data_IF_591533570606
#
_entry.id   IF_591533570606
#
_cell.length_a   1.000
_cell.length_b   1.000
_cell.length_c   1.000
_cell.angle_alpha   90.00
_cell.angle_beta   90.00
_cell.angle_gamma   90.00
#
_symmetry.space_group_name_H-M   'P 1'
#
loop_
_entity.id
_entity.type
_entity.pdbx_description
1 polymer ?
#
# COMPACT_ATOMS: atom_id res chain seq x y z
N UNK A 1 17.86 -5.05 -32.84
CA UNK A 1 16.80 -4.91 -33.74
C UNK A 1 17.27 -3.66 -34.24
N UNK A 2 16.71 -2.04 -33.22
CA UNK A 2 16.82 -0.61 -34.10
C UNK A 2 18.21 -0.53 -34.57
N UNK A 3 19.10 -1.12 -34.68
CA UNK A 3 20.39 -1.10 -35.62
C UNK A 3 20.28 -1.40 -36.99
N UNK A 4 19.16 -2.31 -37.16
CA UNK A 4 18.69 -3.07 -38.50
C UNK A 4 18.00 -2.30 -39.05
N UNK A 5 16.76 -1.53 -38.79
CA UNK A 5 15.99 -0.63 -39.04
C UNK A 5 16.93 0.57 -39.92
N UNK A 6 17.78 1.15 -38.76
CA UNK A 6 18.67 2.14 -38.75
C UNK A 6 19.48 2.14 -40.04
N UNK A 7 19.61 1.13 -40.58
CA UNK A 7 20.49 0.54 -41.27
C UNK A 7 19.73 0.61 -42.90
N UNK A 8 18.44 -0.11 -42.57
CA UNK A 8 17.69 0.10 -43.69
C UNK A 8 17.07 1.62 -44.00
N UNK A 9 16.92 2.62 -42.84
CA UNK A 9 16.26 3.65 -43.12
C UNK A 9 17.04 4.62 -43.71
N UNK A 10 18.51 4.93 -43.74
CA UNK A 10 19.24 5.82 -43.88
C UNK A 10 19.03 6.04 -45.54
N UNK A 11 19.67 4.72 -46.61
CA UNK A 11 19.31 4.60 -47.61
C UNK A 11 17.97 5.37 -48.16
N UNK A 12 17.26 4.30 -47.82
CA UNK A 12 15.40 4.35 -47.84
C UNK A 12 15.07 6.27 -47.86
N UNK A 13 15.66 6.10 -47.03
CA UNK A 13 15.47 8.16 -46.68
C UNK A 13 16.72 8.95 -47.46
N UNK A 14 17.47 8.56 -47.83
CA UNK A 14 17.64 8.95 -49.37
C UNK A 14 17.72 9.29 -50.21
N UNK A 15 16.91 8.21 -50.54
CA UNK A 15 16.25 8.17 -52.06
C UNK A 15 14.83 9.01 -51.89
N UNK A 16 14.36 9.22 -50.45
CA UNK A 16 13.07 9.90 -50.75
C UNK A 16 13.23 11.63 -50.85
N UNK A 17 14.66 12.00 -50.55
CA UNK A 17 15.44 13.08 -50.15
C UNK A 17 15.54 13.67 -51.76
N UNK A 18 16.21 12.65 -52.62
CA UNK A 18 16.06 12.53 -53.80
C UNK A 18 14.67 13.04 -54.50
N UNK A 19 13.99 12.52 -54.10
CA UNK A 19 12.58 12.53 -54.91
C UNK A 19 11.83 14.31 -54.58
N UNK A 20 12.01 14.76 -52.61
CA UNK A 20 11.67 16.18 -52.64
C UNK A 20 12.70 16.90 -52.98
N UNK A 21 13.62 17.11 -53.22
CA UNK A 21 14.62 17.75 -54.50
C UNK A 21 14.46 17.89 -55.54
N UNK A 22 13.54 17.08 -56.09
CA UNK A 22 13.29 17.10 -57.94
C UNK A 22 14.34 16.18 -58.52
N UNK A 23 15.42 15.43 -57.97
CA UNK A 23 16.68 14.78 -58.57
C UNK A 23 16.55 13.51 -58.71
N UNK A 24 15.10 12.38 -58.24
CA UNK A 24 15.09 11.34 -58.35
C UNK A 24 14.89 10.53 -60.00
N UNK A 25 15.96 10.05 -60.11
CA UNK A 25 15.64 8.94 -61.05
C UNK A 25 14.88 7.66 -60.74
N UNK A 26 14.99 7.19 -62.19
CA UNK A 26 13.61 5.52 -61.67
C UNK A 26 14.42 4.44 -60.97
N UNK A 27 15.87 4.64 -60.97
CA UNK A 27 16.24 3.58 -60.00
C UNK A 27 16.32 3.78 -58.30
N UNK A 28 15.96 5.15 -58.28
CA UNK A 28 15.44 5.77 -56.82
C UNK A 28 13.98 5.22 -56.93
N UNK A 29 13.19 5.06 -57.19
CA UNK A 29 11.95 4.47 -57.21
C UNK A 29 11.93 2.83 -57.30
N UNK A 30 12.58 2.29 -57.85
CA UNK A 30 12.84 0.96 -58.21
C UNK A 30 13.17 0.54 -56.57
N UNK A 31 14.40 1.26 -56.12
CA UNK A 31 15.27 1.07 -54.80
C UNK A 31 13.57 0.90 -53.57
N UNK A 32 13.27 2.11 -53.65
CA UNK A 32 11.89 2.68 -52.98
C UNK A 32 10.91 1.14 -52.66
N UNK A 33 10.48 0.90 -54.18
CA UNK A 33 9.70 -0.12 -54.37
C UNK A 33 10.05 -1.74 -53.47
N UNK A 34 11.43 -1.61 -53.90
CA UNK A 34 12.08 -3.14 -53.39
C UNK A 34 12.07 -3.21 -52.03
N UNK A 35 12.51 -1.81 -51.42
CA UNK A 35 12.85 -1.92 -49.71
C UNK A 35 11.51 -1.79 -48.71
N UNK A 36 10.83 -1.21 -49.35
CA UNK A 36 9.66 -0.69 -48.31
C UNK A 36 8.96 -1.67 -47.53
N UNK A 37 8.89 -2.64 -47.91
CA UNK A 37 7.99 -4.02 -47.11
C UNK A 37 9.37 -4.83 -46.25
N UNK A 38 10.55 -4.54 -46.93
CA UNK A 38 11.68 -4.70 -45.88
C UNK A 38 11.46 -4.12 -44.76
N UNK A 39 11.66 -2.89 -45.18
CA UNK A 39 12.24 -1.98 -43.75
C UNK A 39 10.77 -2.41 -42.60
N UNK A 40 9.73 -2.09 -43.52
CA UNK A 40 8.43 -2.54 -42.41
C UNK A 40 8.05 -3.35 -41.86
N UNK A 41 8.64 -4.65 -42.29
CA UNK A 41 8.70 -5.50 -41.92
C UNK A 41 9.94 -5.71 -40.53
N UNK A 42 11.05 -4.88 -40.61
CA UNK A 42 12.20 -4.99 -39.37
C UNK A 42 11.90 -3.79 -38.40
N UNK A 43 10.70 -2.52 -38.80
CA UNK A 43 10.22 -1.86 -37.75
C UNK A 43 9.03 -2.52 -37.27
N UNK A 44 8.26 -3.46 -37.86
CA UNK A 44 7.29 -4.66 -37.07
C UNK A 44 7.94 -5.24 -36.11
N UNK A 45 9.31 -5.44 -36.64
CA UNK A 45 9.98 -6.84 -35.46
C UNK A 45 10.17 -6.13 -34.42
N UNK A 46 10.49 -4.62 -34.74
CA UNK A 46 11.44 -3.66 -33.28
C UNK A 46 10.17 -3.28 -32.65
N UNK A 47 8.99 -3.19 -32.91
CA UNK A 47 7.72 -2.40 -31.91
C UNK A 47 7.76 -4.26 -31.30
N UNK A 48 7.58 -5.09 -31.78
CA UNK A 48 7.14 -6.80 -31.36
C UNK A 48 8.18 -6.80 -30.04
N UNK A 49 9.60 -6.93 -30.45
CA UNK A 49 10.15 -6.99 -29.15
C UNK A 49 10.68 -5.99 -28.29
N UNK A 50 9.89 -4.63 -28.55
CA UNK A 50 9.82 -3.61 -27.43
C UNK A 50 8.26 -3.82 -26.17
N UNK A 51 7.26 -4.73 -27.00
CA UNK A 51 6.28 -5.20 -26.37
C UNK A 51 6.70 -5.95 -25.51
N UNK A 52 7.94 -7.23 -26.29
CA UNK A 52 7.84 -8.40 -25.69
C UNK A 52 8.94 -8.50 -24.44
N UNK A 53 9.62 -7.19 -24.27
CA UNK A 53 10.58 -7.50 -23.05
C UNK A 53 10.14 -6.99 -21.83
N UNK A 54 8.82 -7.09 -21.66
CA UNK A 54 8.09 -7.04 -20.37
C UNK A 54 7.56 -8.66 -19.68
N UNK A 55 8.58 -9.53 -19.30
CA UNK A 55 7.78 -10.81 -18.64
C UNK A 55 7.16 -11.08 -17.70
N UNK A 56 6.25 -10.17 -17.84
CA UNK A 56 5.01 -10.86 -17.20
C UNK A 56 3.59 -11.33 -18.14
N UNK A 57 3.21 -12.58 -17.83
CA UNK A 57 2.28 -13.54 -18.60
C UNK A 57 1.08 -12.74 -18.75
N UNK A 58 0.88 -11.60 -18.61
CA UNK A 58 -0.47 -11.27 -18.41
C UNK A 58 -0.19 -9.44 -19.08
N UNK A 59 1.10 -9.10 -19.57
CA UNK A 59 1.68 -7.46 -20.19
C UNK A 59 1.29 -8.16 -21.68
N UNK A 60 2.20 -9.47 -21.59
CA UNK A 60 2.85 -10.01 -22.98
C UNK A 60 1.18 -9.95 -24.11
N UNK A 61 0.33 -10.31 -23.30
CA UNK A 61 -0.91 -11.03 -24.36
C UNK A 61 -1.35 -9.25 -24.49
N UNK A 62 -1.56 -8.36 -24.00
CA UNK A 62 -2.00 -7.06 -24.06
C UNK A 62 -0.65 -6.91 -25.21
N UNK A 63 0.22 -6.58 -25.19
CA UNK A 63 0.53 -6.38 -26.15
C UNK A 63 0.84 -6.87 -27.67
N UNK A 64 0.31 -7.83 -27.56
CA UNK A 64 -0.01 -8.38 -28.89
C UNK A 64 -1.43 -7.52 -29.54
N UNK A 65 -2.45 -7.05 -29.19
CA UNK A 65 -3.25 -6.53 -28.89
C UNK A 65 -2.84 -5.23 -29.58
N UNK A 66 -2.27 -4.73 -28.79
CA UNK A 66 -1.49 -3.51 -28.92
C UNK A 66 -0.68 -3.31 -30.56
N UNK A 67 0.06 -4.21 -30.79
CA UNK A 67 0.71 -4.35 -31.84
C UNK A 67 -0.18 -4.55 -33.43
N UNK A 68 -0.96 -5.68 -33.36
CA UNK A 68 -2.03 -5.89 -33.84
C UNK A 68 -3.11 -4.65 -34.55
N UNK A 69 -3.37 -4.01 -33.44
CA UNK A 69 -4.17 -2.91 -33.62
C UNK A 69 -2.80 -1.51 -34.29
N UNK A 70 -2.30 -1.45 -33.95
CA UNK A 70 -1.24 -0.27 -34.51
C UNK A 70 -1.02 -1.56 -35.83
N UNK A 71 -1.01 -2.23 -36.52
CA UNK A 71 -0.82 -2.91 -37.87
C UNK A 71 -2.03 -2.28 -38.75
N UNK A 72 -3.21 -2.44 -37.94
CA UNK A 72 -4.21 -1.90 -39.14
C UNK A 72 -3.99 -0.59 -39.39
N UNK A 73 -3.07 0.60 -38.73
CA UNK A 73 -3.20 1.71 -39.69
C UNK A 73 -2.41 1.72 -41.02
N UNK A 74 -1.04 0.53 -40.81
CA UNK A 74 -0.42 0.04 -42.13
C UNK A 74 -0.92 -0.41 -43.34
N UNK A 75 -2.04 -1.15 -42.48
CA UNK A 75 -2.80 -1.95 -43.57
C UNK A 75 -3.68 -1.25 -44.70
N UNK A 76 -4.09 0.44 -43.93
CA UNK A 76 -5.07 1.40 -44.57
C UNK A 76 -4.19 2.27 -45.88
N UNK A 77 -2.80 2.46 -45.17
CA UNK A 77 -2.15 2.58 -46.27
C UNK A 77 -1.26 2.07 -46.92
N UNK A 78 -1.26 0.83 -46.70
CA UNK A 78 -0.98 -0.13 -47.54
C UNK A 78 -1.74 -0.62 -48.85
N UNK A 79 -2.96 -0.49 -48.99
CA UNK A 79 -4.47 -0.58 -49.72
C UNK A 79 -4.43 0.72 -50.39
N UNK A 80 -4.14 1.81 -49.93
CA UNK A 80 -4.19 3.08 -50.31
C UNK A 80 -3.31 2.99 -51.87
N UNK A 81 -1.84 2.76 -51.27
CA UNK A 81 -0.74 2.56 -52.39
C UNK A 81 -0.83 1.40 -53.49
N UNK A 82 -1.91 0.33 -52.74
CA UNK A 82 -2.10 -0.75 -54.30
C UNK A 82 -3.34 -0.11 -54.75
N UNK A 83 -4.24 0.56 -54.07
CA UNK A 83 -5.09 1.15 -55.03
C UNK A 83 -4.74 1.87 -56.09
N UNK A 84 -3.71 2.86 -55.92
CA UNK A 84 -2.71 3.88 -56.60
C UNK A 84 -2.22 3.29 -57.68
N UNK A 85 -1.51 1.97 -57.69
CA UNK A 85 -0.30 0.99 -58.48
C UNK A 85 -1.74 0.40 -59.68
N UNK A 86 -2.35 -0.24 -58.77
CA UNK A 86 -3.53 -0.59 -59.73
C UNK A 86 -3.94 -0.07 -60.71
N UNK A 87 -4.71 1.10 -60.32
CA UNK A 87 -5.33 2.17 -61.14
C UNK A 87 -4.51 3.09 -62.07
N UNK A 88 -3.07 2.81 -62.06
CA UNK A 88 -1.94 3.30 -63.05
C UNK A 88 -1.43 1.89 -63.75
N UNK A 89 -2.01 0.73 -64.16
CA UNK A 89 -2.05 -0.59 -64.57
C UNK A 89 -0.35 -1.08 -63.96
N UNK A 90 0.13 -0.32 -63.03
CA UNK A 90 1.68 -0.74 -62.64
C UNK A 90 1.48 -1.88 -61.77
N UNK A 91 2.25 -3.12 -62.46
CA UNK A 91 2.14 -4.56 -61.65
C UNK A 91 0.39 -4.84 -60.98
N UNK A 92 -0.20 -4.51 -62.21
CA UNK A 92 -1.60 -4.66 -61.39
C UNK A 92 -1.95 -6.38 -61.06
N UNK A 93 -1.64 -7.17 -61.81
CA UNK A 93 -2.52 -8.42 -60.82
C UNK A 93 -1.06 -8.46 -59.67
N UNK A 94 -0.29 -8.37 -59.43
CA UNK A 94 0.30 -8.47 -57.93
C UNK A 94 0.17 -7.18 -57.32
N UNK A 95 -0.42 -6.59 -57.20
CA UNK A 95 -0.91 -4.91 -56.47
C UNK A 95 -2.47 -5.48 -55.88
N UNK A 96 -3.41 -5.94 -57.20
CA UNK A 96 -4.76 -6.04 -56.83
C UNK A 96 -4.56 -7.30 -55.59
N UNK A 97 -3.77 -8.62 -55.53
CA UNK A 97 -3.76 -9.51 -54.68
C UNK A 97 -3.13 -9.04 -53.26
N UNK A 98 -2.33 -8.44 -53.40
CA UNK A 98 -1.61 -7.85 -52.22
C UNK A 98 -2.63 -6.66 -51.54
N UNK A 99 -3.52 -6.08 -51.97
CA UNK A 99 -4.76 -5.21 -51.35
C UNK A 99 -6.13 -6.30 -51.59
N UNK A 100 -6.18 -7.08 -51.91
CA UNK A 100 -7.28 -8.44 -51.41
C UNK A 100 -6.94 -8.99 -49.88
N UNK A 101 -5.67 -9.17 -50.34
CA UNK A 101 -4.77 -9.81 -48.57
C UNK A 101 -5.12 -8.84 -47.59
N UNK A 102 -4.74 -7.44 -48.09
CA UNK A 102 -4.78 -6.66 -46.55
C UNK A 102 -5.58 -5.70 -46.47
N UNK A 103 -7.24 -5.99 -47.07
CA UNK A 103 -8.42 -6.22 -46.87
C UNK A 103 -8.79 -7.20 -45.76
N UNK A 104 -8.63 -8.31 -46.38
CA UNK A 104 -9.23 -9.51 -45.40
C UNK A 104 -8.26 -9.60 -43.66
N UNK A 105 -7.12 -9.19 -44.28
CA UNK A 105 -6.57 -9.05 -43.07
C UNK A 105 -6.59 -7.75 -41.94
N UNK A 106 -6.76 -6.79 -42.58
CA UNK A 106 -8.05 -5.63 -41.55
C UNK A 106 -8.74 -6.21 -40.65
N UNK A 107 -10.24 -6.54 -41.87
CA UNK A 107 -11.09 -6.69 -41.40
C UNK A 107 -11.36 -8.12 -40.16
N UNK A 108 -10.10 -9.07 -40.00
CA UNK A 108 -9.68 -10.43 -39.60
C UNK A 108 -9.48 -9.85 -37.96
N UNK A 109 -8.50 -8.66 -38.34
CA UNK A 109 -7.95 -8.58 -36.83
C UNK A 109 -8.96 -7.28 -36.33
N UNK A 110 -9.63 -6.41 -36.70
CA UNK A 110 -10.23 -5.32 -36.10
C UNK A 110 -11.58 -6.54 -35.65
N UNK A 111 -12.13 -7.39 -36.14
CA UNK A 111 -13.31 -8.46 -35.18
C UNK A 111 -12.18 -9.02 -34.07
N UNK A 112 -11.37 -9.20 -34.25
CA UNK A 112 -10.09 -9.96 -32.95
C UNK A 112 -9.80 -8.99 -32.22
N UNK A 113 -9.24 -7.49 -32.39
CA UNK A 113 -9.99 -6.64 -31.39
C UNK A 113 -10.65 -6.49 -30.42
N UNK A 114 -11.93 -6.99 -30.79
CA UNK A 114 -13.28 -7.05 -30.32
C UNK A 114 -13.56 -8.26 -29.40
N UNK A 115 -13.33 -9.38 -29.85
CA UNK A 115 -13.74 -10.60 -29.61
C UNK A 115 -12.96 -11.20 -29.12
N UNK A 116 -11.45 -11.16 -29.34
CA UNK A 116 -10.29 -12.34 -29.46
C UNK A 116 -10.71 -12.91 -30.70
N UNK A 117 -9.04 -13.76 -30.82
CA UNK A 117 -9.00 -14.49 -32.35
C UNK A 117 -7.53 -15.29 -31.43
N UNK A 118 -8.19 -16.67 -31.04
CA UNK A 118 -6.96 -17.71 -30.94
C UNK A 118 -5.89 -17.36 -31.90
N UNK A 119 -6.51 -17.46 -33.88
CA UNK A 119 -5.80 -17.61 -34.53
C UNK A 119 -5.21 -16.75 -34.80
N UNK A 120 -4.82 -15.47 -34.05
CA UNK A 120 -4.68 -14.17 -34.11
C UNK A 120 -3.62 -13.57 -33.47
N UNK A 121 -3.66 -15.07 -32.05
CA UNK A 121 -3.44 -14.56 -30.55
C UNK A 121 -4.00 -13.41 -30.08
N UNK A 122 -5.21 -12.84 -30.38
CA UNK A 122 -6.15 -11.96 -29.81
C UNK A 122 -6.87 -12.22 -28.37
N UNK A 123 -6.94 -11.44 -27.08
CA UNK A 123 -7.59 -11.47 -26.30
C UNK A 123 -8.82 -10.52 -26.69
N UNK A 124 -9.01 -9.52 -27.51
CA UNK A 124 -10.40 -9.07 -27.36
C UNK A 124 -10.05 -7.90 -26.30
N UNK A 125 -10.91 -6.59 -26.37
CA UNK A 125 -10.98 -6.33 -25.10
C UNK A 125 -12.50 -5.60 -24.96
N UNK A 126 -12.76 -5.54 -23.79
CA UNK A 126 -14.18 -5.32 -22.89
C UNK A 126 -14.57 -3.60 -22.44
N UNK A 127 -13.06 -2.95 -22.66
CA UNK A 127 -12.66 -1.85 -22.05
C UNK A 127 -13.38 -0.93 -22.23
N UNK A 128 -14.59 0.07 -21.89
CA UNK A 128 -15.82 0.83 -22.70
C UNK A 128 -14.62 2.00 -23.45
N UNK A 129 -13.74 2.71 -22.95
CA UNK A 129 -12.75 3.24 -23.46
C UNK A 129 -12.38 2.86 -25.07
N UNK A 130 -12.25 2.21 -24.83
CA UNK A 130 -11.33 0.91 -26.26
C UNK A 130 -11.98 0.28 -27.41
N UNK A 131 -13.50 0.06 -26.58
CA UNK A 131 -14.49 -0.45 -27.74
C UNK A 131 -15.19 0.53 -28.66
N UNK A 132 -15.63 1.81 -27.32
CA UNK A 132 -15.91 2.79 -27.99
C UNK A 132 -15.46 3.45 -29.48
N UNK A 133 -13.88 3.37 -29.07
CA UNK A 133 -12.86 3.74 -30.68
C UNK A 133 -12.84 3.15 -31.43
N UNK A 134 -12.75 1.71 -30.96
CA UNK A 134 -13.02 0.39 -32.49
C UNK A 134 -14.20 0.69 -32.89
N UNK A 135 -15.53 0.88 -32.45
CA UNK A 135 -16.81 1.08 -32.83
C UNK A 135 -16.63 2.44 -33.71
N UNK A 136 -16.24 3.26 -33.77
CA UNK A 136 -16.02 4.03 -34.87
C UNK A 136 -15.40 3.30 -36.00
N UNK A 137 -14.40 2.90 -35.37
CA UNK A 137 -13.35 2.24 -37.18
C UNK A 137 -14.36 1.05 -37.72
N UNK A 138 -14.87 0.44 -36.89
CA UNK A 138 -15.92 -0.52 -37.59
C UNK A 138 -16.88 -0.08 -38.39
N UNK A 139 -17.82 1.50 -37.45
CA UNK A 139 -18.62 2.58 -38.68
C UNK A 139 -18.37 2.56 -39.79
N UNK A 140 -16.48 3.08 -40.09
CA UNK A 140 -15.54 3.70 -40.89
C UNK A 140 -15.72 2.43 -41.93
N UNK A 141 -14.92 1.54 -41.50
CA UNK A 141 -14.56 0.06 -42.16
C UNK A 141 -16.09 -0.56 -43.03
N UNK A 142 -16.99 -0.43 -42.60
CA UNK A 142 -18.57 -1.18 -42.99
C UNK A 142 -18.58 0.23 -44.35
N UNK A 143 -18.04 1.25 -44.59
CA UNK A 143 -18.54 2.32 -45.60
C UNK A 143 -17.44 2.05 -46.38
N UNK A 144 -16.70 2.23 -45.94
CA UNK A 144 -15.54 1.74 -46.43
C UNK A 144 -15.30 1.23 -47.71
N UNK A 145 -15.90 -0.39 -47.31
CA UNK A 145 -16.10 -1.77 -48.67
C UNK A 145 -16.58 -0.59 -50.23
N UNK A 146 -17.82 -0.05 -50.00
CA UNK A 146 -18.33 0.43 -51.29
C UNK A 146 -17.05 1.48 -52.07
N UNK A 147 -16.71 2.17 -51.19
CA UNK A 147 -15.36 2.93 -51.72
C UNK A 147 -14.10 2.31 -52.26
N UNK A 148 -13.80 1.28 -51.57
CA UNK A 148 -12.96 -0.12 -51.72
C UNK A 148 -12.89 -0.29 -53.14
N UNK A 149 -14.45 -1.25 -53.17
CA UNK A 149 -14.85 -1.57 -54.82
C UNK A 149 -14.51 -0.61 -56.04
N UNK A 150 -15.19 0.88 -55.55
CA UNK A 150 -15.26 1.64 -56.65
C UNK A 150 -13.97 2.33 -57.11
N UNK A 151 -13.16 2.13 -56.48
CA UNK A 151 -11.45 2.43 -56.27
C UNK A 151 -10.69 1.40 -57.18
N UNK A 152 -11.22 0.17 -56.92
CA UNK A 152 -10.32 -0.95 -58.18
C UNK A 152 -11.09 -1.00 -59.64
N UNK A 153 -12.50 -0.61 -59.53
CA UNK A 153 -12.78 0.03 -61.15
C UNK A 153 -12.28 1.50 -61.93
N UNK A 154 -11.18 1.76 -61.24
CA UNK A 154 -10.99 3.43 -61.56
C UNK A 154 -11.77 4.82 -60.91
N UNK A 155 -12.94 4.56 -59.64
CA UNK A 155 -13.50 5.40 -59.57
C UNK A 155 -13.55 6.11 -58.27
N UNK A 156 -13.67 6.96 -57.96
CA UNK A 156 -14.17 7.72 -56.62
C UNK A 156 -12.30 7.47 -55.75
N UNK A 157 -11.25 7.55 -56.46
CA UNK A 157 -10.15 6.85 -56.13
C UNK A 157 -9.30 8.03 -54.82
N UNK A 158 -9.50 9.06 -55.38
CA UNK A 158 -9.42 10.34 -54.09
C UNK A 158 -10.10 9.93 -52.93
N UNK A 159 -11.21 10.01 -52.77
CA UNK A 159 -12.68 9.74 -51.90
C UNK A 159 -12.08 8.41 -51.20
N UNK A 160 -11.33 7.10 -51.44
CA UNK A 160 -11.10 6.43 -50.85
C UNK A 160 -9.97 6.38 -50.38
N UNK A 161 -9.26 7.25 -50.14
CA UNK A 161 -7.36 7.54 -50.19
C UNK A 161 -7.95 8.27 -49.19
N UNK A 162 -8.48 9.36 -48.99
CA UNK A 162 -8.94 10.09 -48.03
C UNK A 162 -9.78 9.51 -47.19
N UNK A 163 -10.25 8.62 -47.16
CA UNK A 163 -11.55 7.70 -46.59
C UNK A 163 -10.56 6.47 -45.82
N UNK A 164 -9.86 6.17 -46.01
CA UNK A 164 -8.63 5.34 -45.23
C UNK A 164 -7.51 5.95 -44.32
N UNK A 165 -7.38 7.44 -44.74
CA UNK A 165 -6.21 7.95 -43.93
C UNK A 165 -7.49 8.50 -42.45
N UNK A 166 -8.71 9.05 -43.26
CA UNK A 166 -9.42 9.30 -41.80
C UNK A 166 -9.52 7.90 -40.76
N UNK A 167 -9.92 6.84 -41.43
CA UNK A 167 -9.98 5.56 -41.15
C UNK A 167 -8.65 4.93 -40.47
N UNK A 168 -7.57 5.34 -40.70
CA UNK A 168 -5.86 5.33 -39.69
C UNK A 168 -6.26 6.07 -38.72
N UNK A 169 -6.23 7.74 -38.51
CA UNK A 169 -6.63 7.88 -37.51
C UNK A 169 -7.22 7.80 -36.46
N UNK A 170 -8.57 7.45 -36.90
CA UNK A 170 -9.43 6.81 -35.94
C UNK A 170 -9.14 5.55 -35.02
N UNK A 171 -8.02 4.63 -36.21
CA UNK A 171 -7.28 3.50 -35.63
C UNK A 171 -6.42 3.76 -34.69
N UNK A 172 -5.96 5.19 -34.87
CA UNK A 172 -4.22 5.99 -34.09
C UNK A 172 -4.83 5.81 -32.48
N UNK A 173 -6.19 6.47 -32.71
CA UNK A 173 -6.88 6.92 -31.54
C UNK A 173 -7.18 5.54 -30.65
N UNK A 174 -7.62 4.68 -31.22
CA UNK A 174 -8.18 3.10 -30.43
C UNK A 174 -6.53 2.84 -29.86
N UNK A 175 -5.22 2.91 -30.77
CA UNK A 175 -4.18 1.92 -30.20
C UNK A 175 -3.44 3.45 -29.24
N UNK A 176 -3.65 4.23 -29.22
CA UNK A 176 -3.48 5.10 -28.11
C UNK A 176 -4.27 4.99 -26.72
N UNK A 177 -5.15 4.45 -26.81
CA UNK A 177 -6.15 3.99 -25.61
C UNK A 177 -5.35 2.47 -25.16
N UNK A 178 -5.49 1.42 -26.05
CA UNK A 178 -4.69 0.58 -25.54
C UNK A 178 -3.62 0.45 -24.62
N UNK A 179 -2.53 1.65 -25.24
CA UNK A 179 -1.32 1.97 -24.34
C UNK A 179 -1.37 2.32 -23.49
N UNK A 180 -2.02 3.55 -23.44
CA UNK A 180 -2.52 4.31 -21.65
C UNK A 180 -3.16 3.26 -21.22
N UNK A 181 -4.11 2.30 -21.28
CA UNK A 181 -4.46 1.12 -20.69
C UNK A 181 -3.33 0.06 -19.71
N UNK A 182 -2.27 -0.30 -20.67
CA UNK A 182 -1.05 -0.58 -20.21
C UNK A 182 -0.48 -0.49 -19.48
N UNK A 183 0.20 1.08 -19.62
CA UNK A 183 0.56 1.81 -18.76
C UNK A 183 0.17 1.78 -17.28
N UNK A 184 -1.16 2.19 -17.38
CA UNK A 184 -1.52 1.96 -15.79
C UNK A 184 -1.83 0.77 -15.34
N UNK A 185 -1.81 -0.71 -15.99
CA UNK A 185 -1.44 -1.33 -15.41
C UNK A 185 -0.49 -2.24 -15.06
N UNK A 186 0.89 -1.35 -15.33
CA UNK A 186 1.88 -1.40 -15.51
C UNK A 186 2.37 -0.52 -13.73
N UNK A 187 2.04 0.75 -13.65
CA UNK A 187 1.76 1.43 -12.40
C UNK A 187 1.42 0.66 -11.21
N UNK A 188 0.02 0.03 -11.10
CA UNK A 188 -0.50 -0.64 -10.62
C UNK A 188 0.49 -1.71 -10.13
N UNK A 189 0.79 -2.79 -10.98
CA UNK A 189 1.54 -3.50 -10.32
C UNK A 189 3.06 -3.29 -9.48
N UNK A 190 3.99 -2.13 -10.71
CA UNK A 190 4.84 -1.39 -9.61
C UNK A 190 4.15 -1.23 -8.24
N UNK A 191 3.46 -0.53 -8.10
CA UNK A 191 2.68 0.22 -7.02
C UNK A 191 2.24 -1.38 -5.60
N UNK A 192 2.07 -1.99 -6.21
CA UNK A 192 1.85 -3.45 -5.52
C UNK A 192 3.13 -4.08 -4.83
N UNK A 193 3.57 -3.82 -5.84
CA UNK A 193 5.48 -4.46 -5.31
C UNK A 193 5.93 -3.45 -4.00
N UNK A 194 5.84 -2.47 -4.45
CA UNK A 194 6.47 -1.57 -3.55
C UNK A 194 5.41 -1.65 -2.19
N UNK A 195 3.73 -2.28 -2.42
CA UNK A 195 3.06 -1.88 -1.00
C UNK A 195 3.22 -3.10 -0.36
N UNK A 196 4.14 -4.44 -1.25
CA UNK A 196 4.46 -5.61 -0.65
C UNK A 196 5.91 -5.62 0.04
N UNK A 197 6.91 -4.66 -0.11
CA UNK A 197 7.89 -4.57 0.14
C UNK A 197 7.87 -3.75 1.70
N UNK A 198 6.76 -2.35 1.67
CA UNK A 198 6.18 -1.57 2.83
C UNK A 198 5.67 -2.71 3.16
N UNK A 199 4.89 -3.48 3.14
CA UNK A 199 4.17 -4.07 4.42
C UNK A 199 5.42 -5.47 5.11
N UNK A 200 6.60 -5.73 4.49
CA UNK A 200 7.34 -6.93 5.20
C UNK A 200 8.37 -6.32 6.30
N UNK A 201 8.79 -4.79 5.18
CA UNK A 201 9.72 -4.37 6.28
C UNK A 201 9.13 -3.58 7.48
N UNK A 202 7.93 -2.88 7.44
CA UNK A 202 6.72 -2.39 8.67
C UNK A 202 6.57 -2.95 10.11
N UNK A 203 6.33 -4.62 9.37
CA UNK A 203 6.08 -5.08 10.69
C UNK A 203 6.38 -5.16 11.77
N UNK A 204 8.18 -5.52 11.60
CA UNK A 204 9.27 -5.84 12.38
C UNK A 204 9.52 -4.06 13.58
N UNK A 205 9.01 -3.33 12.60
CA UNK A 205 9.27 -1.44 13.27
C UNK A 205 7.73 -1.16 14.15
N UNK A 206 6.33 -1.82 13.83
CA UNK A 206 5.51 -1.47 14.21
C UNK A 206 5.46 -2.54 15.56
N UNK A 207 5.27 -3.72 15.29
CA UNK A 207 5.51 -4.60 16.70
C UNK A 207 6.82 -4.00 17.69
N UNK A 208 8.04 -4.03 17.00
CA UNK A 208 9.37 -3.19 18.30
C UNK A 208 8.20 -1.86 18.85
N UNK A 209 7.50 -0.85 18.45
CA UNK A 209 7.02 -0.03 19.17
C UNK A 209 5.94 -0.35 19.59
N UNK A 210 5.05 -1.48 19.06
CA UNK A 210 3.92 -1.83 20.05
C UNK A 210 4.67 -2.94 21.51
N UNK A 211 5.28 -3.82 21.13
CA UNK A 211 6.11 -4.48 22.31
C UNK A 211 6.53 -3.21 23.36
N UNK A 212 6.92 -2.54 22.87
CA UNK A 212 7.99 -1.57 23.63
C UNK A 212 6.82 -0.59 24.31
N UNK A 213 5.66 -0.63 23.69
CA UNK A 213 4.41 0.12 24.31
C UNK A 213 3.93 -0.04 25.36
N UNK A 214 4.16 -1.74 25.33
CA UNK A 214 3.24 -2.99 26.11
C UNK A 214 4.48 -2.75 27.36
N UNK A 215 5.72 -2.40 26.69
CA UNK A 215 6.30 -2.60 28.74
C UNK A 215 5.97 -1.04 29.37
N UNK A 216 5.97 -0.12 28.91
CA UNK A 216 5.26 0.88 29.66
C UNK A 216 3.70 0.76 30.81
N UNK A 217 3.18 -0.23 29.68
CA UNK A 217 1.65 -0.41 30.03
C UNK A 217 1.86 -1.58 31.44
N UNK A 218 3.02 -2.32 31.05
CA UNK A 218 3.01 -3.84 32.65
C UNK A 218 3.85 -2.83 33.62
N UNK A 219 4.67 -1.88 33.43
CA UNK A 219 5.00 -1.03 34.77
C UNK A 219 4.22 -0.52 35.53
N UNK A 220 3.18 0.17 35.25
CA UNK A 220 1.81 0.69 35.47
C UNK A 220 0.78 -0.30 36.18
N UNK A 221 0.64 -1.64 35.13
CA UNK A 221 0.02 -2.68 35.72
C UNK A 221 0.60 -3.35 36.97
N UNK A 222 1.99 -4.00 36.87
CA UNK A 222 2.58 -4.47 38.00
C UNK A 222 2.70 -3.65 40.08
N UNK A 223 2.71 -2.34 38.96
CA UNK A 223 2.32 -1.39 40.57
C UNK A 223 0.91 -1.10 41.20
N UNK A 224 -0.58 -1.43 39.85
CA UNK A 224 -1.54 -1.19 40.58
C UNK A 224 -1.50 -2.93 41.00
N UNK A 225 -1.06 -4.14 40.53
CA UNK A 225 -1.45 -5.49 41.25
C UNK A 225 -0.78 -5.88 42.74
N UNK A 226 0.42 -4.72 42.46
CA UNK A 226 0.85 -4.82 43.78
C UNK A 226 0.28 -3.98 45.12
N UNK A 227 -0.50 -2.96 44.52
CA UNK A 227 -1.43 -2.26 45.77
C UNK A 227 -2.54 -3.30 46.23
N UNK A 228 -2.96 -4.23 44.60
CA UNK A 228 -4.22 -4.77 45.12
C UNK A 228 -3.85 -6.32 46.04
N UNK A 229 -2.49 -6.87 45.76
CA UNK A 229 -2.01 -7.79 46.83
C UNK A 229 -2.08 -7.42 47.85
N UNK A 230 -1.47 -6.11 48.09
CA UNK A 230 -0.88 -5.27 49.87
C UNK A 230 -2.50 -5.33 50.24
N UNK A 231 -3.91 -5.03 49.49
CA UNK A 231 -5.14 -4.60 50.22
C UNK A 231 -5.64 -6.33 50.45
N UNK A 232 -5.28 -7.42 49.57
CA UNK A 232 -5.61 -9.15 49.98
C UNK A 232 -6.91 -8.40 49.05
N UNK A 233 -7.26 -8.14 48.15
CA UNK A 233 -8.03 -8.18 47.12
C UNK A 233 -8.08 -9.14 45.96
N UNK A 234 -8.57 -10.29 45.96
CA UNK A 234 -8.49 -11.21 44.83
C UNK A 234 -6.87 -11.61 45.11
N UNK A 235 -6.47 -12.05 46.58
CA UNK A 235 -5.30 -12.26 46.45
C UNK A 235 -4.37 -13.34 45.77
N UNK A 236 -4.71 -14.46 45.43
CA UNK A 236 -4.18 -15.34 44.40
C UNK A 236 -3.88 -15.08 43.63
N UNK A 237 -4.75 -14.56 42.62
CA UNK A 237 -5.37 -14.53 41.09
C UNK A 237 -4.31 -13.05 40.94
N UNK A 238 -4.26 -12.03 41.59
CA UNK A 238 -3.69 -11.34 41.63
C UNK A 238 -2.07 -11.23 41.80
N UNK A 239 -1.48 -11.95 42.61
CA UNK A 239 -0.50 -12.50 42.48
C UNK A 239 0.02 -13.36 41.25
N UNK A 240 -0.94 -14.09 41.25
CA UNK A 240 -0.48 -14.95 39.61
C UNK A 240 -0.23 -14.37 38.60
N UNK A 241 -1.05 -13.19 38.40
CA UNK A 241 -0.81 -11.95 36.94
C UNK A 241 0.09 -10.97 37.73
N UNK A 242 0.83 -10.80 38.38
CA UNK A 242 1.68 -9.79 38.90
C UNK A 242 3.12 -10.73 38.64
N UNK A 243 3.45 -11.66 38.95
CA UNK A 243 4.40 -12.79 38.55
C UNK A 243 4.16 -13.10 36.83
N UNK A 244 3.10 -13.38 36.33
CA UNK A 244 3.03 -13.43 35.11
C UNK A 244 3.62 -12.28 34.16
N UNK A 245 2.94 -11.05 34.41
CA UNK A 245 3.30 -9.90 33.93
C UNK A 245 4.54 -9.54 33.91
N UNK A 246 5.61 -9.83 35.10
CA UNK A 246 6.86 -9.68 35.46
C UNK A 246 7.93 -10.27 34.46
N UNK A 247 7.58 -11.77 34.63
CA UNK A 247 7.91 -12.88 33.40
C UNK A 247 8.06 -12.02 32.08
N UNK A 248 6.41 -11.49 31.83
CA UNK A 248 6.50 -11.01 30.06
C UNK A 248 7.23 -10.19 29.90
N UNK A 249 7.58 -8.71 30.76
CA UNK A 249 8.08 -7.89 30.96
C UNK A 249 9.65 -8.33 30.87
N UNK A 250 10.23 -9.55 31.51
CA UNK A 250 11.68 -10.05 31.45
C UNK A 250 12.02 -10.52 30.16
N UNK A 251 10.92 -11.24 30.00
CA UNK A 251 11.20 -11.64 28.35
C UNK A 251 11.14 -10.80 27.22
N UNK A 252 10.34 -9.78 27.17
CA UNK A 252 10.37 -8.83 26.18
C UNK A 252 11.43 -8.23 25.99
N UNK A 253 11.55 -7.51 27.46
CA UNK A 253 13.07 -6.54 27.48
C UNK A 253 14.37 -7.00 26.66
N UNK A 254 14.24 -8.68 27.16
CA UNK A 254 16.01 -9.09 26.81
C UNK A 254 15.32 -9.39 25.22
N UNK A 255 14.77 -10.00 24.42
CA UNK A 255 13.72 -10.18 23.23
C UNK A 255 14.47 -8.98 22.46
N UNK A 256 14.51 -7.73 22.92
CA UNK A 256 14.97 -6.69 22.25
C UNK A 256 16.09 -6.41 21.81
N UNK A 257 17.26 -6.79 22.59
CA UNK A 257 18.74 -7.07 22.63
C UNK A 257 18.85 -8.84 21.48
N UNK A 258 18.25 -9.45 22.67
CA UNK A 258 18.96 -11.03 22.09
C UNK A 258 17.55 -11.46 21.20
N UNK A 259 17.08 -11.00 20.78
CA UNK A 259 16.03 -11.62 20.11
C UNK A 259 14.97 -12.34 20.43
N UNK A 260 13.52 -12.34 20.54
CA UNK A 260 12.91 -13.72 20.73
C UNK A 260 11.95 -14.47 19.31
N UNK A 261 12.22 -15.39 19.23
CA UNK A 261 11.12 -16.60 18.53
C UNK A 261 9.86 -16.46 18.62
N UNK A 262 9.56 -16.48 20.09
CA UNK A 262 7.75 -16.84 20.58
C UNK A 262 7.20 -14.82 20.18
N UNK A 263 8.21 -14.19 20.46
CA UNK A 263 7.22 -12.65 20.26
C UNK A 263 7.60 -12.43 18.80
N UNK A 264 8.51 -12.87 17.88
CA UNK A 264 8.80 -13.19 16.71
C UNK A 264 9.61 -11.39 16.51
N UNK A 265 10.54 -11.45 17.32
CA UNK A 265 11.92 -10.36 17.72
C UNK A 265 12.82 -10.61 17.33
N UNK A 266 13.21 -9.69 16.55
CA UNK A 266 14.66 -9.94 15.82
C UNK A 266 15.81 -8.86 17.04
N UNK A 267 17.06 -9.46 17.28
CA UNK A 267 17.97 -8.49 17.82
C UNK A 267 18.36 -7.27 17.17
N UNK A 268 17.74 -6.28 18.25
CA UNK A 268 18.46 -5.01 17.79
C UNK A 268 19.70 -4.39 17.70
N UNK A 269 20.64 -4.19 16.73
CA UNK A 269 21.96 -3.83 16.65
C UNK A 269 22.11 -1.98 17.24
N UNK A 270 21.00 -1.45 17.53
CA UNK A 270 21.00 -0.32 17.04
C UNK A 270 21.85 0.43 18.62
N UNK A 271 22.82 1.10 18.72
CA UNK A 271 23.03 1.31 19.90
C UNK A 271 22.18 1.93 20.63
N UNK A 272 21.62 3.41 20.39
CA UNK A 272 20.47 3.80 20.64
C UNK A 272 19.85 3.18 21.73
N UNK A 273 19.19 2.05 21.12
CA UNK A 273 18.47 1.02 21.54
C UNK A 273 18.68 -0.06 23.11
N UNK A 274 19.93 -0.22 22.29
CA UNK A 274 21.01 -1.45 23.49
C UNK A 274 21.45 -0.50 24.88
N UNK A 275 21.54 0.48 24.16
CA UNK A 275 21.65 1.44 25.74
C UNK A 275 20.98 1.30 26.71
N UNK A 276 19.72 2.09 25.91
CA UNK A 276 18.58 2.38 26.25
C UNK A 276 17.73 1.04 27.35
N UNK A 277 18.16 -0.20 26.68
CA UNK A 277 17.67 -1.53 27.17
C UNK A 277 18.40 -1.69 28.54
N UNK A 278 19.90 -1.60 28.11
CA UNK A 278 20.62 -1.50 29.25
C UNK A 278 20.36 -1.10 30.53
N UNK A 279 19.81 0.32 30.48
CA UNK A 279 19.60 1.52 31.54
C UNK A 279 18.31 0.90 31.88
N UNK A 280 17.38 0.58 31.27
CA UNK A 280 16.17 0.02 31.65
C UNK A 280 16.20 -1.58 32.75
N UNK A 281 17.23 -2.27 31.77
CA UNK A 281 17.72 -3.59 33.00
C UNK A 281 18.16 -3.56 34.60
N UNK A 282 19.01 -2.45 34.31
CA UNK A 282 19.83 -1.94 35.27
C UNK A 282 17.97 -1.82 36.40
N UNK A 283 17.44 -0.95 36.50
CA UNK A 283 16.07 -0.12 36.97
C UNK A 283 15.39 -1.65 37.58
N UNK A 284 15.05 -2.62 36.26
CA UNK A 284 14.39 -3.67 36.75
C UNK A 284 14.39 -4.51 37.30
N UNK A 285 15.95 -4.70 37.61
CA UNK A 285 16.39 -5.72 38.42
C UNK A 285 15.81 -5.38 39.92
N UNK A 286 16.04 -4.45 40.53
CA UNK A 286 15.89 -3.96 41.80
C UNK A 286 14.19 -4.21 41.68
N UNK A 287 13.13 -3.51 40.83
CA UNK A 287 11.97 -3.55 40.57
C UNK A 287 11.20 -4.78 40.90
N UNK A 288 11.99 -5.76 40.46
CA UNK A 288 11.25 -6.95 40.01
C UNK A 288 11.78 -7.65 41.45
N UNK A 289 13.04 -7.58 41.84
CA UNK A 289 13.31 -8.22 43.37
C UNK A 289 12.03 -7.72 44.19
N UNK A 290 11.73 -6.89 44.50
CA UNK A 290 10.80 -5.76 45.21
C UNK A 290 9.26 -6.76 44.57
N UNK A 291 8.68 -6.76 44.03
CA UNK A 291 7.80 -7.81 43.22
C UNK A 291 8.09 -9.10 43.75
N UNK A 292 8.85 -9.70 43.50
CA UNK A 292 9.07 -11.34 44.38
C UNK A 292 8.67 -11.31 46.42
N UNK A 293 9.28 -10.16 46.80
CA UNK A 293 9.02 -10.05 47.66
C UNK A 293 7.47 -9.89 48.54
N UNK A 294 7.04 -8.84 47.92
CA UNK A 294 5.56 -8.99 47.37
C UNK A 294 4.90 -10.18 47.41
N UNK A 295 5.09 -10.81 46.70
CA UNK A 295 4.33 -12.29 45.92
C UNK A 295 4.68 -13.10 46.72
N UNK A 296 5.93 -13.35 47.52
CA UNK A 296 6.15 -14.14 48.74
C UNK A 296 5.61 -14.10 50.11
N UNK A 297 5.11 -12.85 50.00
CA UNK A 297 4.45 -12.61 51.52
C UNK A 297 5.38 -11.86 52.59
N UNK A 298 6.65 -11.67 51.80
CA UNK A 298 7.66 -11.36 52.75
C UNK A 298 7.86 -9.76 52.85
N UNK A 299 6.93 -8.69 52.46
CA UNK A 299 6.97 -7.40 52.47
C UNK A 299 5.82 -7.21 53.93
N UNK A 300 6.37 -7.75 55.11
CA UNK A 300 6.18 -7.15 56.11
C UNK A 300 5.71 -6.09 56.39
N UNK A 301 7.02 -5.57 56.43
CA UNK A 301 7.00 -3.62 56.72
C UNK A 301 6.37 -3.07 55.48
N UNK A 302 6.54 -3.16 54.27
CA UNK A 302 5.69 -2.71 53.18
C UNK A 302 7.05 -1.72 52.42
N UNK A 303 7.89 -1.79 52.71
CA UNK A 303 9.09 -1.80 52.06
C UNK A 303 9.24 -1.83 50.31
N UNK A 304 8.63 -2.72 50.09
CA UNK A 304 8.81 -3.41 48.75
C UNK A 304 7.97 -2.89 48.12
N UNK A 305 6.71 -2.33 48.33
CA UNK A 305 5.90 -1.70 48.25
C UNK A 305 6.21 -0.09 47.69
N UNK A 306 6.62 0.51 49.29
CA UNK A 306 6.59 1.78 48.68
C UNK A 306 8.00 1.96 47.47
N UNK A 307 8.94 1.05 47.51
CA UNK A 307 10.07 1.00 46.73
C UNK A 307 9.23 1.33 44.93
N UNK A 308 8.06 -0.16 44.99
CA UNK A 308 7.05 -0.06 43.76
C UNK A 308 6.55 1.19 43.44
N UNK A 309 5.93 2.04 44.56
CA UNK A 309 5.01 3.06 43.90
C UNK A 309 6.08 4.05 43.69
N UNK A 310 7.23 4.50 44.77
CA UNK A 310 8.06 5.80 44.46
C UNK A 310 8.98 5.55 43.09
N UNK A 311 9.35 3.89 42.62
CA UNK A 311 10.38 4.15 41.48
C UNK A 311 9.03 3.95 40.26
N UNK A 312 8.08 3.53 40.42
CA UNK A 312 7.35 3.50 39.30
C UNK A 312 7.52 4.37 37.67
N UNK A 313 7.25 5.93 38.50
CA UNK A 313 7.17 6.77 37.28
C UNK A 313 8.41 6.75 36.63
N UNK A 314 9.85 6.29 37.43
CA UNK A 314 11.13 6.04 37.33
C UNK A 314 11.58 5.23 35.92
N UNK A 315 10.85 4.22 36.60
CA UNK A 315 10.83 2.85 34.85
C UNK A 315 9.88 3.35 33.86
N UNK A 316 9.00 3.97 34.41
CA UNK A 316 8.11 4.29 33.15
C UNK A 316 8.27 5.38 32.14
N UNK A 317 9.12 6.26 32.60
CA UNK A 317 9.71 7.26 31.99
C UNK A 317 11.23 6.88 31.40
N UNK A 318 11.46 5.59 31.54
CA UNK A 318 13.05 5.03 31.31
C UNK A 318 12.17 4.25 29.63
N UNK A 319 10.90 3.45 29.86
CA UNK A 319 10.24 2.78 29.21
C UNK A 319 9.93 3.81 28.07
N UNK A 320 9.58 4.62 28.67
CA UNK A 320 8.47 5.74 27.40
C UNK A 320 10.38 5.97 26.07
N UNK A 321 11.40 6.59 27.01
CA UNK A 321 11.88 6.93 26.29
C UNK A 321 12.74 5.95 24.90
N UNK A 322 12.77 4.44 25.60
CA UNK A 322 13.01 3.30 24.41
C UNK A 322 11.84 3.51 23.61
N UNK A 323 10.42 3.54 23.81
CA UNK A 323 9.19 3.69 22.23
C UNK A 323 9.72 4.54 22.12
N UNK A 324 10.09 5.58 22.45
CA UNK A 324 10.51 7.37 21.54
C UNK A 324 12.06 6.87 20.60
N UNK A 325 12.97 6.15 21.29
CA UNK A 325 13.84 5.59 20.33
C UNK A 325 13.93 5.00 19.23
N UNK A 326 12.66 3.70 19.28
CA UNK A 326 12.37 2.94 18.11
C UNK A 326 11.28 3.15 17.37
N UNK A 327 10.89 4.55 17.76
CA UNK A 327 10.39 5.66 16.75
C UNK A 327 10.90 6.32 15.82
N UNK A 328 12.20 6.91 16.71
CA UNK A 328 13.06 7.73 15.43
C UNK A 328 14.21 6.78 15.03
N UNK A 329 14.12 5.41 15.32
CA UNK A 329 15.44 4.42 14.69
C UNK A 329 14.81 3.84 13.20
N UNK A 330 13.16 3.86 13.36
CA UNK A 330 12.53 3.73 12.13
C UNK A 330 13.07 4.34 10.80
N UNK A 331 13.66 3.40 9.96
CA UNK A 331 13.68 4.30 8.37
C UNK A 331 12.75 5.09 8.52
N UNK A 332 13.42 6.55 7.99
CA UNK A 332 12.75 7.78 8.13
C UNK A 332 11.03 7.41 6.89
N UNK A 333 10.47 7.81 7.27
CA UNK A 333 9.23 7.00 7.10
C UNK A 333 8.33 8.36 5.77
N UNK A 334 7.44 8.19 5.27
CA UNK A 334 6.98 9.09 4.53
C UNK A 334 5.75 9.34 5.14
N UNK A 335 5.20 10.65 5.26
CA UNK A 335 3.69 10.72 6.52
C UNK A 335 2.97 10.14 6.72
N UNK A 336 2.94 9.43 5.91
CA UNK A 336 1.63 8.49 6.38
C UNK A 336 2.05 7.39 7.24
N UNK A 337 3.49 6.74 7.04
CA UNK A 337 4.01 5.92 8.18
C UNK A 337 4.52 6.35 9.75
N UNK A 338 4.78 7.86 9.28
CA UNK A 338 4.83 8.71 10.25
C UNK A 338 3.27 8.78 11.78
N UNK A 339 2.68 8.92 10.77
CA UNK A 339 1.19 9.22 11.09
C UNK A 339 0.87 7.89 11.68
N UNK A 340 0.86 6.44 11.17
CA UNK A 340 0.34 5.49 11.46
C UNK A 340 1.52 4.62 13.06
N UNK A 341 2.28 5.38 13.09
CA UNK A 341 2.95 4.69 14.16
C UNK A 341 2.93 5.78 15.35
N UNK A 342 2.60 6.99 14.83
CA UNK A 342 1.88 7.82 16.10
C UNK A 342 0.64 7.38 16.62
N UNK A 343 -0.27 7.21 15.39
CA UNK A 343 -1.20 6.42 16.37
C UNK A 343 -1.18 5.47 17.45
N UNK A 344 -0.54 4.29 16.52
CA UNK A 344 -0.50 2.88 17.40
C UNK A 344 0.15 3.74 18.66
N UNK A 345 1.68 4.59 18.70
CA UNK A 345 2.14 4.93 19.76
C UNK A 345 0.35 5.91 20.64
N UNK A 346 -0.46 6.63 20.26
CA UNK A 346 -1.27 7.09 20.92
C UNK A 346 -2.09 6.47 21.37
N UNK A 347 -2.33 5.33 20.56
CA UNK A 347 -3.23 4.11 21.12
C UNK A 347 -2.84 3.10 22.09
N UNK A 348 -1.51 2.70 22.21
CA UNK A 348 -0.66 2.17 23.04
C UNK A 348 -0.95 2.52 24.33
N UNK A 349 -0.31 4.24 24.43
CA UNK A 349 -0.47 5.15 25.45
C UNK A 349 -1.81 4.85 26.70
N UNK A 350 -2.85 4.94 25.71
CA UNK A 350 -4.05 4.82 26.32
C UNK A 350 -4.32 3.24 27.04
N UNK A 351 -3.67 2.25 26.51
CA UNK A 351 -3.67 1.07 27.54
C UNK A 351 -2.88 1.27 28.86
N UNK A 352 -2.15 1.85 28.58
CA UNK A 352 -1.33 2.31 29.76
C UNK A 352 -1.94 3.73 31.15
N UNK A 353 -2.51 4.36 30.08
CA UNK A 353 -3.56 5.62 30.73
C UNK A 353 -4.54 4.47 31.78
N UNK A 354 -5.07 3.77 31.35
CA UNK A 354 -6.12 2.82 31.76
C UNK A 354 -6.12 2.53 33.25
N UNK A 355 -4.14 2.10 33.29
CA UNK A 355 -3.89 1.29 34.16
C UNK A 355 -3.04 2.36 35.64
N UNK A 356 -2.77 2.88 34.40
CA UNK A 356 -2.26 4.39 35.60
C UNK A 356 -3.46 5.09 36.44
N UNK A 357 -4.36 5.60 35.93
CA UNK A 357 -5.63 6.38 36.39
C UNK A 357 -6.07 5.41 37.38
N UNK A 358 -6.04 3.89 37.39
CA UNK A 358 -6.36 3.02 38.61
C UNK A 358 -5.32 2.57 39.36
N UNK A 359 -4.18 2.68 39.34
CA UNK A 359 -3.05 2.90 40.01
C UNK A 359 -3.35 4.03 41.06
N UNK A 360 -3.50 5.30 40.45
CA UNK A 360 -3.68 6.80 40.83
C UNK A 360 -4.90 7.27 42.09
N UNK A 361 -5.72 6.72 41.31
CA UNK A 361 -7.38 6.19 42.41
C UNK A 361 -6.97 5.43 43.11
N UNK A 362 -6.08 4.02 43.66
CA UNK A 362 -6.14 3.41 44.66
C UNK A 362 -5.13 3.73 45.58
N UNK A 363 -4.07 5.21 45.18
CA UNK A 363 -3.04 5.35 46.01
C UNK A 363 -4.21 6.45 46.72
N UNK A 364 -4.71 7.13 46.02
CA UNK A 364 -5.90 8.22 46.81
C UNK A 364 -6.50 7.29 47.65
N UNK A 365 -7.52 6.37 47.22
CA UNK A 365 -8.33 5.72 48.04
C UNK A 365 -7.26 5.04 49.31
N UNK A 366 -6.57 4.88 49.26
CA UNK A 366 -5.66 3.68 50.52
C UNK A 366 -4.97 4.76 51.44
N UNK A 367 -4.82 6.16 51.19
CA UNK A 367 -4.36 7.70 51.26
C UNK A 367 -2.51 7.44 51.16
N UNK A 368 -2.13 6.39 50.51
CA UNK A 368 -1.39 5.83 50.73
C UNK A 368 0.39 6.91 49.95
N UNK A 369 -0.29 7.77 49.42
CA UNK A 369 -0.02 8.92 48.29
C UNK A 369 -0.48 9.40 47.38
N UNK A 370 -1.20 9.95 48.29
CA UNK A 370 -2.60 10.89 47.04
C UNK A 370 -2.11 11.94 46.31
N UNK A 371 -2.62 11.73 45.17
CA UNK A 371 -2.02 12.97 44.44
C UNK A 371 -3.46 12.90 43.25
N UNK A 372 -4.05 13.53 43.67
CA UNK A 372 -5.65 14.15 42.57
C UNK A 372 -5.13 14.57 41.45
N UNK A 373 -4.64 15.54 41.79
CA UNK A 373 -4.27 16.63 40.68
C UNK A 373 -3.76 15.69 39.04
N UNK A 374 -3.11 14.71 39.91
CA UNK A 374 -1.76 14.12 38.81
C UNK A 374 -3.43 12.80 37.93
N UNK A 375 -4.21 12.70 39.03
CA UNK A 375 -5.27 11.52 38.65
C UNK A 375 -5.80 12.31 37.28
N UNK A 376 -6.62 13.88 37.73
CA UNK A 376 -6.87 14.84 36.58
C UNK A 376 -6.03 14.91 35.38
N UNK A 377 -4.82 15.05 35.71
CA UNK A 377 -4.10 14.99 34.38
C UNK A 377 -4.06 13.99 33.20
N UNK A 378 -4.06 12.27 34.36
CA UNK A 378 -4.06 11.22 33.71
C UNK A 378 -5.31 11.02 32.95
N UNK A 379 -6.30 11.51 33.67
CA UNK A 379 -7.99 11.51 32.96
C UNK A 379 -7.94 12.47 31.71
N UNK A 380 -7.48 13.71 31.93
CA UNK A 380 -7.34 14.19 30.49
C UNK A 380 -6.75 14.08 29.53
N UNK A 381 -5.49 13.36 29.68
CA UNK A 381 -4.94 13.24 28.44
C UNK A 381 -5.46 11.97 27.69
N UNK A 382 -6.03 10.75 28.81
CA UNK A 382 -7.21 9.65 28.28
C UNK A 382 -8.00 10.44 27.21
N UNK A 383 -8.41 11.43 27.71
CA UNK A 383 -9.83 12.17 27.04
C UNK A 383 -9.60 12.63 25.78
N UNK A 384 -8.62 13.62 25.77
CA UNK A 384 -8.09 13.97 24.51
C UNK A 384 -7.44 12.84 23.60
N UNK A 385 -6.35 12.43 24.19
CA UNK A 385 -5.94 11.39 22.88
C UNK A 385 -6.96 10.26 22.44
N UNK A 386 -8.44 9.70 23.09
CA UNK A 386 -9.00 9.12 22.42
C UNK A 386 -10.07 9.83 21.71
N UNK A 387 -10.17 11.44 22.19
CA UNK A 387 -10.98 12.30 21.16
C UNK A 387 -9.99 12.67 19.94
N UNK A 388 -8.99 12.57 19.86
CA UNK A 388 -7.67 12.91 18.76
C UNK A 388 -8.03 11.63 17.76
N UNK A 389 -8.28 10.40 18.03
CA UNK A 389 -8.50 8.76 17.91
C UNK A 389 -9.38 8.51 16.98
N UNK A 390 -10.63 9.68 17.64
CA UNK A 390 -11.94 9.29 16.77
C UNK A 390 -12.41 10.20 15.48
N UNK A 391 -11.75 11.57 15.83
CA UNK A 391 -12.16 12.25 15.25
C UNK A 391 -11.12 13.14 14.10
N UNK A 392 -9.23 12.27 14.64
CA UNK A 392 -7.91 13.26 14.26
C UNK A 392 -7.84 14.56 14.82
N UNK A 393 -6.55 14.62 14.69
CA UNK A 393 -6.10 15.70 14.91
C UNK A 393 -4.81 16.17 14.11
N UNK A 394 -4.93 16.87 13.09
CA UNK A 394 -3.58 17.13 12.01
C UNK A 394 -2.47 17.75 12.70
N UNK A 395 -2.68 18.13 13.87
CA UNK A 395 -1.38 19.43 14.84
C UNK A 395 -0.42 17.88 15.37
N UNK A 396 -1.09 16.82 15.85
CA UNK A 396 -0.46 15.72 16.59
C UNK A 396 -0.11 14.52 15.56
N UNK A 397 -0.78 14.79 14.05
CA UNK A 397 -0.13 13.90 12.96
C UNK A 397 -1.37 12.75 12.98
N UNK A 398 -2.77 12.69 13.92
CA UNK A 398 -3.48 11.93 13.72
C UNK A 398 -4.35 11.83 12.60
N UNK A 399 -4.37 11.08 12.24
CA UNK A 399 -5.35 10.97 10.95
C UNK A 399 -7.00 10.82 11.48
N UNK A 400 -7.85 11.12 11.18
CA UNK A 400 -9.43 10.59 11.32
C UNK A 400 -9.36 9.36 10.79
N UNK A 401 -9.91 8.38 11.42
CA UNK A 401 -9.98 6.85 11.13
C UNK A 401 -11.02 6.91 9.73
N UNK A 402 -10.41 6.18 8.65
CA UNK A 402 -11.28 5.91 7.49
C UNK A 402 -12.38 4.85 7.47
N UNK A 403 -11.51 3.37 7.78
CA UNK A 403 -11.80 1.93 8.52
C UNK A 403 -12.96 2.09 8.97
N UNK A 404 -14.27 1.24 8.70
CA UNK A 404 -15.50 0.98 9.57
C UNK A 404 -15.43 0.11 10.79
N UNK A 405 -14.27 -0.85 11.14
CA UNK A 405 -14.39 -1.64 12.11
C UNK A 405 -13.66 -0.67 12.87
N UNK A 406 -12.13 0.19 12.76
CA UNK A 406 -11.56 1.19 13.67
C UNK A 406 -12.74 2.25 14.17
N UNK A 407 -13.53 2.37 13.61
CA UNK A 407 -14.61 3.47 13.51
C UNK A 407 -15.47 2.89 15.08
N UNK A 408 -15.73 1.37 14.78
CA UNK A 408 -17.09 1.04 15.39
C UNK A 408 -16.17 0.54 16.92
N UNK A 409 -14.67 0.15 16.68
CA UNK A 409 -13.55 0.03 18.04
C UNK A 409 -13.49 0.92 18.71
N UNK A 410 -13.79 2.29 18.06
CA UNK A 410 -12.68 3.30 19.10
C UNK A 410 -14.53 4.08 19.75
N UNK A 411 -15.48 3.76 19.14
CA UNK A 411 -16.73 4.14 19.80
C UNK A 411 -17.53 3.46 20.45
N UNK A 412 -16.95 2.24 20.81
CA UNK A 412 -17.08 1.08 21.86
C UNK A 412 -16.59 1.32 23.26
N UNK A 413 -14.67 1.74 22.71
CA UNK A 413 -14.00 2.46 23.84
C UNK A 413 -14.86 3.67 24.39
N UNK A 414 -15.16 4.82 23.75
CA UNK A 414 -15.79 5.98 23.58
C UNK A 414 -16.75 5.84 25.34
N UNK A 415 -17.74 4.56 24.45
CA UNK A 415 -18.86 4.45 25.07
C UNK A 415 -18.85 3.79 26.97
N UNK A 416 -17.56 2.90 26.53
CA UNK A 416 -17.16 2.21 28.20
C UNK A 416 -16.45 3.17 28.91
N UNK A 417 -15.75 3.98 28.25
CA UNK A 417 -15.22 5.31 28.89
C UNK A 417 -15.96 6.04 29.73
N UNK A 418 -17.18 6.36 28.56
CA UNK A 418 -18.47 7.72 29.22
C UNK A 418 -19.01 6.75 30.32
N UNK A 419 -19.35 5.44 30.78
CA UNK A 419 -19.39 4.97 32.15
C UNK A 419 -18.54 5.34 33.59
N UNK A 420 -17.23 5.02 32.91
CA UNK A 420 -15.76 4.66 34.04
C UNK A 420 -15.91 6.48 34.46
N UNK A 421 -15.57 7.10 33.48
CA UNK A 421 -14.91 8.80 33.82
C UNK A 421 -15.29 9.14 34.78
N UNK A 422 -16.96 9.31 35.17
CA UNK A 422 -17.38 10.15 36.87
C UNK A 422 -16.78 9.16 37.85
N UNK A 423 -16.91 7.94 37.91
CA UNK A 423 -16.16 7.02 38.85
C UNK A 423 -14.88 7.50 39.34
N UNK A 424 -13.44 7.64 38.06
CA UNK A 424 -12.48 8.15 38.48
C UNK A 424 -12.39 9.70 39.02
N UNK A 425 -13.19 10.40 38.46
CA UNK A 425 -13.15 11.69 38.81
C UNK A 425 -14.33 12.13 40.21
N UNK A 426 -14.97 11.36 40.94
CA UNK A 426 -15.88 11.74 42.42
C UNK A 426 -14.34 11.39 43.31
N UNK A 427 -14.68 12.19 44.19
CA UNK A 427 -13.58 12.31 45.06
C UNK A 427 -13.04 11.17 45.70
N UNK A 428 -14.76 10.85 46.71
CA UNK A 428 -15.04 9.41 48.01
C UNK A 428 -15.65 8.64 46.66
N UNK A 429 -15.08 7.12 46.86
CA UNK A 429 -15.47 6.45 46.36
C UNK A 429 -16.48 5.54 47.43
N UNK A 430 -17.77 4.97 46.87
CA UNK A 430 -17.92 3.28 47.79
C UNK A 430 -17.57 2.13 47.41
N UNK A 431 -17.04 1.12 48.35
CA UNK A 431 -16.13 0.49 47.92
C UNK A 431 -16.98 -0.56 46.66
N UNK A 432 -18.51 -0.39 46.48
CA UNK A 432 -18.93 -1.27 45.54
C UNK A 432 -18.92 -0.13 44.13
N UNK A 433 -18.58 1.24 43.96
CA UNK A 433 -18.18 1.91 43.16
C UNK A 433 -16.16 1.75 42.43
N UNK A 434 -15.44 1.58 43.71
CA UNK A 434 -14.30 0.92 43.53
C UNK A 434 -14.31 -0.28 43.13
N UNK A 435 -15.48 -1.18 43.63
CA UNK A 435 -14.96 -2.81 42.47
C UNK A 435 -15.36 -2.63 41.47
N UNK A 436 -16.77 -1.82 41.33
CA UNK A 436 -17.33 -1.42 39.59
C UNK A 436 -15.62 -0.83 38.68
N UNK A 437 -14.59 -0.09 39.30
CA UNK A 437 -13.88 0.37 38.58
C UNK A 437 -12.54 -1.13 38.07
N UNK A 438 -12.44 -1.93 39.36
CA UNK A 438 -11.62 -2.60 39.60
C UNK A 438 -11.78 -3.97 37.92
N UNK A 439 -13.46 -4.32 38.57
CA UNK A 439 -14.29 -5.42 37.69
C UNK A 439 -14.23 -4.61 36.07
N UNK A 440 -14.64 -3.63 35.41
CA UNK A 440 -14.51 -3.20 34.47
C UNK A 440 -13.49 -2.51 33.34
N UNK A 441 -12.48 -1.93 34.39
CA UNK A 441 -10.79 -1.29 33.81
C UNK A 441 -10.63 -2.49 32.57
N UNK A 442 -10.28 -3.85 32.86
CA UNK A 442 -9.86 -4.75 32.26
C UNK A 442 -10.40 -5.07 31.10
N UNK A 443 -12.07 -4.44 30.67
CA UNK A 443 -12.87 -4.64 29.92
C UNK A 443 -12.32 -3.95 28.92
N UNK A 444 -12.21 -2.63 29.46
CA UNK A 444 -11.84 -0.88 28.30
C UNK A 444 -10.12 -1.28 28.17
N UNK A 445 -9.41 -1.95 29.11
CA UNK A 445 -8.22 -2.13 28.58
C UNK A 445 -7.98 -3.12 26.88
N UNK A 446 -8.82 -4.52 27.25
CA UNK A 446 -8.97 -5.01 25.97
C UNK A 446 -9.64 -4.65 24.95
N UNK A 447 -10.23 -3.82 25.18
CA UNK A 447 -10.98 -2.88 24.45
C UNK A 447 -10.35 -2.52 23.27
N UNK A 448 -9.42 -1.24 24.32
CA UNK A 448 -8.02 -0.64 23.87
C UNK A 448 -7.29 -1.63 23.44
N UNK A 449 -7.02 -2.66 23.90
CA UNK A 449 -6.03 -3.74 23.29
C UNK A 449 -6.38 -4.36 21.58
N UNK A 450 -7.69 -4.31 21.54
CA UNK A 450 -8.58 -4.72 20.38
C UNK A 450 -7.78 -3.27 19.00
N UNK A 451 -8.38 -2.47 19.60
CA UNK A 451 -8.02 -1.17 18.77
C UNK A 451 -6.41 -0.89 18.25
N UNK A 452 -5.53 -1.09 19.40
CA UNK A 452 -4.03 -1.58 18.81
C UNK A 452 -3.73 -2.46 17.76
N UNK A 453 -4.59 -3.56 18.18
CA UNK A 453 -4.29 -4.25 17.39
C UNK A 453 -5.10 -4.25 16.08
N UNK A 454 -5.68 -3.88 15.68
CA UNK A 454 -6.37 -3.29 13.96
C UNK A 454 -5.39 -2.18 14.01
N UNK A 455 -5.32 -1.24 14.38
CA UNK A 455 -3.91 -0.12 14.07
C UNK A 455 -2.41 -0.95 13.78
N UNK A 456 -2.28 -1.89 14.18
CA UNK A 456 -1.07 -2.27 13.80
C UNK A 456 -1.08 -3.11 12.38
N UNK A 457 -2.78 -4.16 11.84
CA UNK A 457 -2.80 -4.66 10.56
C UNK A 457 -3.54 -3.84 9.09
N UNK A 458 -3.80 -2.56 9.86
CA UNK A 458 -4.38 -1.75 8.55
C UNK A 458 -3.47 -0.94 7.57
N UNK A 459 -4.09 -0.50 6.86
CA UNK A 459 -3.31 0.45 5.68
C UNK A 459 -3.89 1.48 6.05
N UNK A 460 -5.24 1.29 5.62
CA UNK A 460 -6.22 2.68 5.99
C UNK A 460 -6.20 3.03 7.20
N UNK A 461 -5.92 3.96 7.60
CA UNK A 461 -6.46 4.28 9.29
C UNK A 461 -8.22 5.13 9.27
#
# INVERSE_FOLDING_TARGET
QLQVVEKLWKPFYQKIQNILDQKASDSDYQYLESNNIKLLKEMNKAVFLYASTDKSNNSLTLANDINLAGKQRMLTQKMAKDILFVSNNFKKEEYLSDFKKSRALFDKTLKGLYNGSQELNLKGTKLPMITEKLDVVKSMWQKEQNLLDAALKGEQIKETISSLDKTLVKMNEAVISYTRSLNRQKQALELNSIVGDFLNRNQQDKKRVNLSGKQRMLTQRMSKLSLLVEMNIALKENSKKLVKFAKLYNQTLNGFTDGDKELGLSPSKIAAIVEQSATIKKKWKTFLANIITIVKGQDKSRKALEYIVNNNEDLLAASNELVTRFVKTAPTPNYLEKSMLHVINVAGRQRMLTQKMTKEKLLIVTNKKPEPQKLQKTIALFDNSLHALIKGDAAQMILKPSDKKIKAQLQKVSKIWSTLKPLYEKEKLSRAELATIVKENPTLLKEMNKMVNMAEGTLEY
#
